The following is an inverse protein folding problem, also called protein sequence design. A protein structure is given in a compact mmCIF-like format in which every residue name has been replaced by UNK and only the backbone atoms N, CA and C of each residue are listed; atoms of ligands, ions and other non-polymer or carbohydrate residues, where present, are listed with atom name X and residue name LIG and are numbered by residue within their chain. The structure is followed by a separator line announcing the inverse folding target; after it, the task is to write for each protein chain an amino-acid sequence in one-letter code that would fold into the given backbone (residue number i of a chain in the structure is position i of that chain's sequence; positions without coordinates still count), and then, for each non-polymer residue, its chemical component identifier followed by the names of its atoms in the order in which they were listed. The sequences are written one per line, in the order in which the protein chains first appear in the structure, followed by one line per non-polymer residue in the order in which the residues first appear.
data_IF_953916574113
#
_entry.id   IF_953916574113
#
_cell.length_a   1.000
_cell.length_b   1.000
_cell.length_c   1.000
_cell.angle_alpha   90.00
_cell.angle_beta   90.00
_cell.angle_gamma   90.00
#
_symmetry.space_group_name_H-M   'P 1'
#
loop_
_entity.id
_entity.type
_entity.pdbx_description
1 polymer ?
#
# COMPACT_ATOMS: atom_id res chain seq x y z
N UNK A 1 -24.50 -7.07 7.49
CA UNK A 1 -24.04 -7.83 7.52
C UNK A 1 -22.97 -8.84 8.27
N UNK A 2 -23.07 -10.05 7.62
CA UNK A 2 -22.21 -10.95 8.81
C UNK A 2 -20.49 -10.83 8.49
N UNK A 3 -19.62 -11.18 9.97
CA UNK A 3 -18.58 -11.09 9.47
C UNK A 3 -18.28 -12.41 9.23
N UNK A 4 -17.78 -12.69 7.88
CA UNK A 4 -17.19 -14.55 7.93
C UNK A 4 -16.32 -14.85 9.31
N UNK A 5 -15.68 -14.40 9.55
CA UNK A 5 -14.56 -14.90 10.72
C UNK A 5 -15.36 -15.46 11.65
N UNK A 6 -16.41 -14.90 12.22
CA UNK A 6 -17.41 -15.08 13.08
C UNK A 6 -18.27 -15.95 12.93
N UNK A 7 -18.38 -16.84 11.68
CA UNK A 7 -18.80 -18.26 11.61
C UNK A 7 -18.59 -19.42 12.44
N UNK A 8 -19.66 -19.82 12.16
CA UNK A 8 -19.60 -21.25 13.13
C UNK A 8 -19.83 -22.20 11.98
N UNK A 9 -18.31 -23.52 12.15
CA UNK A 9 -19.18 -24.42 11.15
C UNK A 9 -20.29 -25.55 11.46
N UNK A 10 -21.40 -25.62 10.66
CA UNK A 10 -22.77 -26.54 11.25
C UNK A 10 -22.41 -28.09 11.57
N UNK A 11 -22.49 -28.73 12.71
CA UNK A 11 -22.22 -30.11 12.61
C UNK A 11 -24.35 -30.47 13.38
N UNK A 12 -23.88 -31.18 12.11
CA UNK A 12 -25.27 -32.12 11.75
C UNK A 12 -26.21 -33.10 12.98
N UNK A 13 -25.23 -33.24 13.93
CA UNK A 13 -24.85 -34.17 15.24
C UNK A 13 -24.57 -33.87 16.65
N UNK A 14 -24.27 -32.81 16.78
CA UNK A 14 -23.37 -31.75 17.34
C UNK A 14 -23.71 -30.77 17.59
N UNK A 15 -22.48 -30.15 18.30
CA UNK A 15 -22.56 -28.45 18.49
C UNK A 15 -22.04 -27.49 17.52
N UNK A 16 -22.14 -26.45 16.34
CA UNK A 16 -21.58 -25.97 15.67
C UNK A 16 -20.25 -25.88 16.25
N UNK A 17 -19.16 -25.79 14.80
CA UNK A 17 -17.43 -25.66 15.61
C UNK A 17 -17.36 -24.18 15.35
N UNK A 18 -16.41 -23.52 15.86
CA UNK A 18 -15.79 -22.47 15.80
C UNK A 18 -14.35 -22.64 14.44
N UNK A 19 -14.28 -21.46 13.85
CA UNK A 19 -13.59 -21.95 12.55
C UNK A 19 -11.82 -21.78 13.44
N UNK A 20 -11.29 -22.78 13.30
CA UNK A 20 -9.73 -22.61 13.57
C UNK A 20 -8.92 -21.53 13.29
N UNK A 21 -8.11 -21.47 13.41
CA UNK A 21 -7.08 -19.99 13.41
C UNK A 21 -5.63 -21.00 12.71
N UNK A 22 -5.32 -21.10 11.51
CA UNK A 22 -4.38 -21.72 10.66
C UNK A 22 -2.82 -20.55 10.46
N UNK A 23 -2.82 -19.92 11.05
CA UNK A 23 -1.53 -18.70 11.22
C UNK A 23 -0.63 -19.27 11.35
N UNK A 24 0.00 -19.46 10.23
CA UNK A 24 1.87 -20.07 10.48
C UNK A 24 3.05 -19.52 10.63
N UNK A 25 4.47 -20.01 10.41
CA UNK A 25 5.43 -19.41 10.22
C UNK A 25 6.55 -19.78 10.24
N UNK A 26 7.52 -19.83 9.38
CA UNK A 26 8.80 -20.20 8.75
C UNK A 26 9.77 -19.37 9.32
N UNK A 27 11.17 -19.97 8.79
CA UNK A 27 12.43 -18.69 9.20
C UNK A 27 12.13 -17.71 8.41
N UNK A 28 11.49 -17.27 7.20
CA UNK A 28 11.60 -16.19 6.30
C UNK A 28 10.23 -15.52 5.78
N UNK A 29 9.35 -16.41 6.32
CA UNK A 29 7.49 -15.92 5.85
C UNK A 29 6.39 -16.53 6.56
N UNK A 30 5.90 -15.63 7.30
CA UNK A 30 4.92 -15.61 7.72
C UNK A 30 3.38 -15.94 7.17
N UNK A 31 2.53 -16.60 7.46
CA UNK A 31 0.78 -16.60 6.48
C UNK A 31 0.20 -16.38 7.75
N UNK A 32 -0.93 -15.60 7.52
CA UNK A 32 -1.86 -15.13 8.44
C UNK A 32 -3.35 -15.21 7.44
N UNK A 33 -4.18 -16.00 8.23
CA UNK A 33 -5.99 -16.11 7.93
C UNK A 33 -6.93 -15.17 8.84
N UNK A 34 -6.58 -14.97 9.78
CA UNK A 34 -7.30 -14.28 10.66
C UNK A 34 -6.34 -12.75 11.49
N UNK A 35 -7.31 -12.07 11.90
CA UNK A 35 -7.01 -11.03 12.18
C UNK A 35 -5.59 -10.19 11.05
N UNK A 36 -6.07 -10.06 9.85
CA UNK A 36 -5.01 -9.62 8.95
C UNK A 36 -4.63 -7.97 9.25
N UNK A 37 -5.84 -7.16 9.57
CA UNK A 37 -5.65 -6.04 9.78
C UNK A 37 -4.64 -5.20 10.90
N UNK A 38 -4.72 -6.51 12.00
CA UNK A 38 -3.91 -6.20 13.08
C UNK A 38 -2.47 -6.62 13.05
N UNK A 39 -2.00 -7.65 12.41
CA UNK A 39 -0.90 -8.04 11.77
C UNK A 39 -0.57 -6.99 11.10
N UNK A 40 -1.28 -6.31 10.20
CA UNK A 40 -0.73 -5.22 9.25
C UNK A 40 0.11 -4.02 9.84
N UNK A 41 -1.00 -3.46 11.02
CA UNK A 41 -0.56 -2.46 11.87
C UNK A 41 -0.01 -2.50 12.37
N UNK A 42 0.57 -3.68 13.21
CA UNK A 42 2.00 -4.24 13.85
C UNK A 42 3.48 -3.93 12.72
N UNK A 43 2.94 -4.34 11.89
CA UNK A 43 4.30 -4.69 10.57
C UNK A 43 4.23 -3.08 10.47
N UNK A 44 3.10 -2.46 10.20
CA UNK A 44 3.66 -0.61 10.20
C UNK A 44 4.27 0.05 10.96
N UNK A 45 3.60 -0.33 12.46
CA UNK A 45 4.55 0.69 13.25
C UNK A 45 5.87 0.03 13.74
N UNK A 46 6.35 -0.83 12.95
CA UNK A 46 7.94 -1.38 13.33
C UNK A 46 8.91 -0.46 11.66
N UNK A 47 7.94 -0.51 11.00
CA UNK A 47 8.86 0.55 9.79
C UNK A 47 9.04 1.67 9.74
N UNK A 48 10.30 2.33 9.38
CA UNK A 48 10.34 3.81 9.34
C UNK A 48 9.60 4.28 8.13
N UNK A 49 9.52 3.32 6.70
CA UNK A 49 9.08 3.65 5.94
C UNK A 49 7.94 2.95 5.50
N UNK A 50 6.97 2.94 4.58
CA UNK A 50 5.90 1.97 4.29
C UNK A 50 5.53 2.42 2.82
N UNK A 51 5.76 1.67 2.13
CA UNK A 51 5.96 1.31 0.43
C UNK A 51 4.76 0.72 -0.07
N UNK A 52 3.93 1.04 -0.76
CA UNK A 52 2.90 0.12 -1.33
C UNK A 52 2.01 0.01 -2.69
N UNK A 53 1.68 -0.83 -3.60
CA UNK A 53 0.87 -1.00 -4.49
C UNK A 53 -0.34 -1.76 -4.22
N UNK A 54 -1.37 -1.04 -3.85
CA UNK A 54 -3.08 -2.20 -3.07
C UNK A 54 -3.46 -1.16 -3.90
N UNK A 55 -4.93 -2.07 -4.59
CA UNK A 55 -6.06 -1.89 -5.01
C UNK A 55 -6.86 -0.79 -4.26
N UNK A 56 -6.89 -1.35 -3.30
CA UNK A 56 -7.54 -0.62 -2.30
C UNK A 56 -7.09 -0.12 -0.85
N UNK A 57 -7.22 0.89 -0.20
CA UNK A 57 -6.72 1.65 1.02
C UNK A 57 -8.02 2.33 1.50
N UNK A 58 -8.78 2.18 2.59
CA UNK A 58 -10.11 2.81 2.51
C UNK A 58 -10.15 2.43 4.26
N UNK A 59 -9.16 1.01 4.73
CA UNK A 59 -9.63 1.23 6.41
C UNK A 59 -8.72 2.33 6.71
N UNK A 60 -9.67 2.70 7.71
CA UNK A 60 -9.32 4.04 8.74
C UNK A 60 -8.70 3.66 9.89
N UNK A 61 -8.32 2.52 10.25
CA UNK A 61 -7.22 2.23 11.70
C UNK A 61 -5.53 1.93 10.93
N UNK A 62 -5.86 1.58 9.58
CA UNK A 62 -4.27 1.19 8.77
C UNK A 62 -3.80 2.61 8.25
N UNK A 63 -4.95 3.34 7.79
CA UNK A 63 -4.89 4.95 7.84
C UNK A 63 -4.23 6.01 8.83
N UNK A 64 -4.63 5.80 9.96
CA UNK A 64 -4.62 6.01 11.03
C UNK A 64 -3.00 5.51 11.55
N UNK A 65 -2.49 4.52 11.40
CA UNK A 65 -1.45 3.64 11.38
C UNK A 65 -0.21 4.19 10.31
N UNK A 66 -0.47 4.69 9.43
CA UNK A 66 0.47 5.10 8.47
C UNK A 66 0.61 6.41 8.69
N UNK A 67 -0.58 7.44 8.98
CA UNK A 67 -0.43 8.97 9.45
C UNK A 67 0.44 8.69 10.87
N UNK A 68 0.87 7.97 11.27
CA UNK A 68 2.00 8.34 12.49
C UNK A 68 3.21 9.49 12.50
N UNK A 69 3.57 10.02 13.10
CA UNK A 69 4.47 11.26 12.70
C UNK A 69 5.61 10.80 12.25
N UNK A 70 6.40 9.51 12.42
CA UNK A 70 7.61 8.99 12.46
C UNK A 70 7.73 8.21 10.92
N UNK A 71 6.66 8.08 10.31
CA UNK A 71 6.27 7.29 9.34
C UNK A 71 6.38 8.50 8.16
N UNK A 72 7.54 7.60 6.50
CA UNK A 72 7.12 8.00 5.49
C UNK A 72 5.96 7.26 4.99
N UNK A 73 5.44 7.63 3.77
CA UNK A 73 4.29 6.62 3.15
C UNK A 73 4.16 6.87 1.81
N UNK A 74 4.45 6.11 0.90
CA UNK A 74 4.33 6.33 -0.28
C UNK A 74 3.16 5.31 -0.88
N UNK A 75 1.99 4.92 -1.62
CA UNK A 75 0.84 3.91 -1.51
C UNK A 75 0.88 4.51 -3.33
N UNK A 76 0.67 3.28 -4.22
CA UNK A 76 -0.07 3.70 -5.67
C UNK A 76 -1.30 2.61 -5.66
N UNK A 77 -2.43 3.71 -5.77
CA UNK A 77 -3.71 2.96 -5.48
C UNK A 77 -4.65 2.76 -6.97
N UNK A 78 -5.76 1.88 -6.77
CA UNK A 78 -6.01 1.44 -8.27
C UNK A 78 -6.97 2.84 -8.34
N UNK A 79 -6.62 3.26 -9.99
CA UNK A 79 -7.51 4.58 -9.91
C UNK A 79 -8.64 4.81 -10.21
N UNK A 80 -9.59 3.37 -10.63
CA UNK A 80 -11.08 3.61 -10.85
C UNK A 80 -11.43 3.58 -9.34
N UNK A 81 -11.35 2.97 -8.22
CA UNK A 81 -12.16 2.16 -7.50
C UNK A 81 -11.77 2.62 -6.09
N UNK A 82 -10.60 3.75 -5.91
CA UNK A 82 -10.52 4.37 -4.38
C UNK A 82 -11.69 5.13 -3.85
N UNK A 83 -12.70 5.30 -4.66
CA UNK A 83 -13.78 6.01 -3.76
C UNK A 83 -14.76 5.44 -3.83
N UNK A 84 -14.70 4.23 -4.15
CA UNK A 84 -15.56 3.18 -3.36
C UNK A 84 -15.95 3.02 -2.30
N UNK A 85 -17.13 3.26 -1.94
CA UNK A 85 -17.40 3.28 -0.34
C UNK A 85 -17.69 2.16 0.20
N UNK A 86 -16.64 1.92 1.46
CA UNK A 86 -16.67 0.48 2.07
C UNK A 86 -17.63 0.19 2.71
N UNK A 87 -17.92 -1.15 3.53
CA UNK A 87 -19.49 -0.80 4.17
C UNK A 87 -19.30 -0.10 5.28
N UNK A 88 -20.24 0.01 5.31
CA UNK A 88 -21.14 0.78 6.33
C UNK A 88 -20.46 2.35 6.31
N UNK A 89 -20.28 2.39 5.04
CA UNK A 89 -19.83 3.81 4.65
C UNK A 89 -20.97 4.76 4.79
N UNK A 90 -20.65 6.20 5.43
CA UNK A 90 -21.45 7.41 5.56
C UNK A 90 -21.55 8.10 4.47
N UNK A 91 -22.26 9.03 4.27
CA UNK A 91 -22.75 10.32 3.31
C UNK A 91 -21.62 11.32 2.91
N UNK A 92 -20.64 11.30 4.05
CA UNK A 92 -18.90 11.35 4.31
C UNK A 92 -17.74 11.42 3.83
N UNK A 93 -18.34 10.32 3.37
CA UNK A 93 -16.72 9.27 3.28
C UNK A 93 -15.84 9.46 2.09
N UNK A 94 -16.32 10.31 1.19
CA UNK A 94 -15.25 10.39 0.53
C UNK A 94 -14.49 12.09 1.46
N UNK A 95 -15.18 12.72 1.70
CA UNK A 95 -14.62 13.33 2.63
C UNK A 95 -13.45 13.21 3.42
N UNK A 96 -14.04 12.35 4.47
CA UNK A 96 -13.51 11.46 5.63
C UNK A 96 -12.19 10.56 4.93
N UNK A 97 -12.30 9.76 3.79
CA UNK A 97 -11.03 9.79 3.69
C UNK A 97 -10.40 10.23 2.63
N UNK A 98 -10.37 11.46 2.63
CA UNK A 98 -9.74 12.43 1.61
C UNK A 98 -8.82 12.97 2.90
N UNK A 99 -9.79 13.54 4.35
CA UNK A 99 -8.85 14.00 5.30
C UNK A 99 -7.52 12.95 5.99
N UNK A 100 -8.24 11.70 5.86
CA UNK A 100 -7.25 10.76 6.26
C UNK A 100 -5.72 10.79 5.48
N UNK A 101 -5.72 10.72 4.16
CA UNK A 101 -4.84 10.93 3.25
C UNK A 101 -4.42 12.16 3.12
N UNK A 102 -4.43 12.86 3.56
CA UNK A 102 -3.82 14.27 3.86
C UNK A 102 -3.09 14.37 4.63
N UNK A 103 -3.12 13.40 5.86
CA UNK A 103 -2.25 12.99 7.26
C UNK A 103 -1.19 12.45 7.05
N UNK A 104 -1.30 11.63 5.55
CA UNK A 104 -0.24 10.96 5.65
C UNK A 104 0.89 11.36 5.03
N UNK A 105 2.28 11.39 5.87
CA UNK A 105 3.72 12.05 5.54
C UNK A 105 4.31 11.56 4.42
N UNK A 106 4.77 12.51 3.64
CA UNK A 106 6.17 12.03 2.73
C UNK A 106 7.04 13.11 2.63
N UNK A 107 8.40 12.97 2.86
CA UNK A 107 8.98 13.59 2.18
C UNK A 107 10.37 12.81 1.65
N UNK A 108 9.89 11.72 0.81
CA UNK A 108 10.94 10.91 -0.04
C UNK A 108 10.79 11.84 -1.20
N UNK A 109 11.66 12.20 -2.12
CA UNK A 109 11.45 11.94 -3.19
C UNK A 109 12.12 11.22 -4.28
N UNK A 110 11.82 11.18 -5.58
CA UNK A 110 12.42 10.03 -6.42
C UNK A 110 13.89 9.32 -6.63
N UNK A 111 14.65 11.01 -5.95
CA UNK A 111 15.95 9.97 -5.80
C UNK A 111 16.16 9.34 -4.66
N UNK A 112 15.29 9.36 -3.59
CA UNK A 112 15.80 8.37 -2.79
C UNK A 112 15.57 6.83 -3.00
N UNK A 113 14.78 6.74 -3.79
CA UNK A 113 14.86 5.32 -4.30
C UNK A 113 16.22 4.74 -5.29
N UNK A 114 17.48 5.03 -4.84
CA UNK A 114 18.98 4.62 -5.34
C UNK A 114 18.49 2.97 -5.85
N UNK A 115 19.27 2.55 -6.58
CA UNK A 115 18.83 1.47 -7.60
C UNK A 115 17.81 0.70 -8.41
N UNK A 116 16.87 1.83 -8.27
CA UNK A 116 15.55 1.65 -9.17
C UNK A 116 15.81 2.01 -10.57
N UNK A 117 14.37 2.57 -10.81
CA UNK A 117 14.49 2.76 -11.79
C UNK A 117 13.93 4.67 -12.13
N UNK A 118 13.08 4.83 -10.60
CA UNK A 118 13.08 6.06 -9.87
C UNK A 118 13.35 7.33 -10.22
N UNK A 119 15.39 7.25 -9.49
CA UNK A 119 16.05 8.51 -10.01
C UNK A 119 16.08 9.10 -11.30
N UNK A 120 16.07 8.15 -12.31
CA UNK A 120 16.31 8.28 -13.74
C UNK A 120 14.86 9.19 -14.65
N UNK A 121 13.37 8.94 -13.57
CA UNK A 121 12.83 9.75 -14.54
C UNK A 121 12.55 11.22 -14.15
N UNK A 122 11.98 11.86 -15.72
CA UNK A 122 11.90 13.04 -15.59
C UNK A 122 12.87 14.23 -15.07
N UNK A 123 14.30 14.04 -15.73
CA UNK A 123 15.76 14.89 -14.85
C UNK A 123 15.02 16.41 -14.45
N UNK A 124 14.50 17.11 -15.52
CA UNK A 124 14.43 18.67 -14.95
C UNK A 124 12.94 18.74 -14.35
N UNK A 125 12.29 17.64 -13.48
CA UNK A 125 10.95 17.74 -13.54
C UNK A 125 10.98 17.81 -11.93
N UNK A 126 9.95 18.12 -11.05
CA UNK A 126 9.45 18.06 -9.97
C UNK A 126 9.81 16.47 -8.97
N UNK A 127 10.87 16.54 -8.33
CA UNK A 127 11.29 15.06 -7.56
C UNK A 127 10.46 14.76 -6.30
N UNK A 128 9.58 15.65 -5.80
CA UNK A 128 8.33 15.08 -4.71
C UNK A 128 7.76 14.28 -5.41
N UNK A 129 7.25 12.96 -4.32
CA UNK A 129 6.13 11.91 -4.66
C UNK A 129 5.40 12.52 -3.75
N UNK A 130 4.41 12.11 -4.15
CA UNK A 130 2.62 12.41 -3.60
C UNK A 130 3.00 10.67 -2.54
N UNK A 131 2.10 11.12 -1.26
CA UNK A 131 2.27 9.88 -0.23
C UNK A 131 0.85 9.10 -0.99
N UNK A 132 0.45 9.24 -2.03
CA UNK A 132 -0.64 8.35 -2.19
C UNK A 132 -0.84 9.31 -3.73
N UNK A 133 -0.64 8.29 -4.57
CA UNK A 133 -0.49 8.55 -6.08
C UNK A 133 -2.06 7.25 -6.62
N UNK A 134 -2.28 6.62 -7.86
CA UNK A 134 -2.97 6.14 -8.84
C UNK A 134 -2.41 5.88 -9.98
N UNK A 135 -2.77 4.68 -9.98
CA UNK A 135 -2.53 3.75 -11.51
C UNK A 135 -3.85 2.91 -11.65
N UNK A 136 -3.83 2.29 -13.19
CA UNK A 136 -4.92 2.14 -13.89
C UNK A 136 -5.86 2.45 -14.81
N UNK A 137 -5.95 1.79 -15.78
CA UNK A 137 -6.97 2.52 -16.83
C UNK A 137 -8.71 2.84 -16.59
N UNK A 138 -9.00 4.25 -17.33
CA UNK A 138 -10.14 4.16 -17.13
C UNK A 138 -11.07 3.26 -18.15
N UNK A 139 -11.80 2.59 -17.21
CA UNK A 139 -12.84 1.73 -17.87
C UNK A 139 -14.55 2.48 -18.25
N UNK A 140 -14.32 3.48 -18.67
CA UNK A 140 -15.70 4.18 -19.37
C UNK A 140 -16.44 3.62 -20.21
N UNK A 141 -16.12 1.99 -20.39
CA UNK A 141 -16.84 1.21 -20.98
C UNK A 141 -17.69 0.07 -20.09
N UNK A 142 -17.38 0.78 -18.62
CA UNK A 142 -17.77 -0.68 -18.01
C UNK A 142 -17.95 -1.52 -18.19
N UNK A 143 -16.74 -2.48 -18.92
CA UNK A 143 -16.59 -3.43 -19.18
C UNK A 143 -16.58 -4.81 -18.30
N UNK A 144 -16.57 -5.64 -17.91
CA UNK A 144 -17.00 -6.60 -16.88
C UNK A 144 -14.99 -7.07 -16.55
N UNK A 145 -14.26 -7.50 -17.41
CA UNK A 145 -12.96 -7.75 -17.38
C UNK A 145 -12.28 -6.80 -18.09
N UNK A 146 -11.38 -6.09 -17.14
CA UNK A 146 -10.64 -5.03 -17.99
C UNK A 146 -9.43 -5.19 -16.66
N UNK A 147 -7.79 -4.89 -17.62
CA UNK A 147 -6.69 -4.55 -16.76
C UNK A 147 -6.59 -3.45 -15.45
N UNK A 148 -6.57 -4.04 -14.47
CA UNK A 148 -6.48 -2.75 -13.17
C UNK A 148 -5.08 -3.23 -12.92
N UNK A 149 -4.85 -1.98 -11.62
CA UNK A 149 -3.76 -2.43 -10.92
C UNK A 149 -4.34 -3.19 -9.80
N UNK A 150 -4.48 -3.90 -9.59
CA UNK A 150 -5.16 -5.39 -8.50
C UNK A 150 -4.09 -5.88 -7.63
N UNK A 151 -3.14 -5.01 -7.68
CA UNK A 151 -2.10 -5.51 -6.20
C UNK A 151 -2.36 -5.64 -5.08
N UNK A 152 -1.70 -5.73 -4.47
CA UNK A 152 -1.81 -5.85 -2.67
C UNK A 152 -0.41 -6.48 -2.12
N UNK A 153 0.12 -5.62 -2.06
CA UNK A 153 1.16 -5.50 -1.35
C UNK A 153 1.98 -4.43 -0.91
N UNK A 154 2.73 -4.30 0.57
CA UNK A 154 2.97 -3.39 1.18
C UNK A 154 4.76 -3.86 1.50
N UNK A 155 5.78 -2.76 1.22
CA UNK A 155 7.27 -3.23 1.68
C UNK A 155 7.44 -2.00 2.73
N UNK A 156 8.24 -3.07 3.65
CA UNK A 156 8.37 -2.41 4.67
C UNK A 156 10.23 -2.54 4.68
N UNK A 157 10.55 -0.93 5.50
CA UNK A 157 11.79 -0.45 5.10
C UNK A 157 12.10 0.55 6.62
N UNK A 158 13.53 0.11 6.39
CA UNK A 158 14.29 1.21 7.67
C UNK A 158 14.62 2.66 7.05
N UNK A 159 15.08 3.65 7.89
CA UNK A 159 14.92 4.81 7.31
C UNK A 159 16.84 4.79 8.13
N UNK A 160 17.76 5.19 6.95
CA UNK A 160 18.76 5.57 7.27
C UNK A 160 19.07 6.98 6.52
N UNK A 161 19.90 7.95 7.38
CA UNK A 161 20.56 9.04 7.04
C UNK A 161 21.97 9.60 6.48
N UNK A 162 22.03 9.93 5.72
CA UNK A 162 23.92 9.95 5.90
C UNK A 162 23.62 11.68 5.93
N UNK A 163 24.58 12.13 6.74
CA UNK A 163 25.16 13.50 7.14
C UNK A 163 25.74 13.81 6.80
N UNK A 164 26.66 12.78 5.66
CA UNK A 164 27.64 13.42 4.97
C UNK A 164 27.85 14.07 3.50
N UNK A 165 26.17 13.49 3.44
CA UNK A 165 25.48 14.23 1.92
C UNK A 165 25.00 15.39 2.37
N UNK A 166 25.55 16.63 1.94
CA UNK A 166 25.15 17.89 2.22
C UNK A 166 23.68 17.82 1.98
N UNK A 167 23.01 18.49 1.99
CA UNK A 167 21.77 19.58 2.41
C UNK A 167 20.93 20.15 1.23
N UNK A 168 22.15 19.58 -0.10
CA UNK A 168 21.96 20.32 -1.52
C UNK A 168 21.11 18.99 -2.26
N UNK A 169 20.33 19.88 -3.23
CA UNK A 169 19.75 19.17 -4.27
C UNK A 169 20.35 18.44 -5.49
N UNK A 170 21.46 18.94 -5.41
CA UNK A 170 22.53 18.24 -6.00
C UNK A 170 23.62 17.66 -5.76
N UNK A 171 23.47 17.25 -4.69
CA UNK A 171 24.60 16.22 -3.90
C UNK A 171 24.07 15.10 -3.71
N UNK A 172 23.34 14.74 -4.40
CA UNK A 172 22.10 13.06 -4.32
C UNK A 172 21.66 12.73 -3.03
N UNK A 173 20.84 11.83 -3.45
CA UNK A 173 19.78 11.61 -1.51
C UNK A 173 20.83 11.22 -0.42
N UNK A 174 20.44 11.73 0.70
CA UNK A 174 20.52 12.11 1.99
C UNK A 174 19.90 10.78 2.63
N UNK A 175 18.66 9.88 2.14
CA UNK A 175 17.84 8.95 3.05
C UNK A 175 18.27 7.56 1.72
N UNK A 176 18.66 6.40 2.72
CA UNK A 176 18.92 5.40 2.07
C UNK A 176 17.79 4.71 2.65
N UNK A 177 16.79 4.20 1.87
CA UNK A 177 15.72 3.50 2.24
C UNK A 177 15.90 1.70 2.10
N UNK A 178 15.77 0.93 2.79
CA UNK A 178 16.84 -0.23 3.43
C UNK A 178 15.40 -1.06 3.39
N UNK A 179 14.77 -1.83 2.34
CA UNK A 179 13.58 -2.58 2.46
C UNK A 179 13.86 -4.18 3.30
N UNK A 180 12.90 -4.32 4.07
CA UNK A 180 13.44 -5.45 4.95
C UNK A 180 12.02 -6.64 4.97
N UNK A 181 10.74 -6.05 4.56
CA UNK A 181 9.83 -7.08 4.39
C UNK A 181 8.95 -6.59 3.60
N UNK A 182 8.23 -7.63 2.79
CA UNK A 182 7.02 -7.45 2.21
C UNK A 182 5.67 -7.97 2.50
N UNK A 183 4.65 -7.52 3.15
CA UNK A 183 3.56 -7.90 2.85
C UNK A 183 2.66 -7.94 1.95
N UNK A 184 1.99 -9.37 1.61
CA UNK A 184 1.43 -9.27 0.16
C UNK A 184 0.45 -10.81 0.65
N UNK A 185 -1.26 -11.14 -0.37
CA UNK A 185 -1.58 -11.63 -0.43
C UNK A 185 -3.25 -11.44 -0.91
N UNK A 186 -4.61 -11.60 -0.76
CA UNK A 186 -5.45 -10.95 -0.83
C UNK A 186 -5.91 -10.41 -0.37
N UNK A 187 -5.84 -9.87 1.12
CA UNK A 187 -6.00 -8.83 1.50
C UNK A 187 -6.24 -7.53 1.11
N UNK A 188 -7.46 -6.81 0.40
CA UNK A 188 -7.14 -5.05 0.09
C UNK A 188 -7.45 -4.97 1.59
N UNK A 189 -6.97 -3.11 1.87
CA UNK A 189 -7.04 -2.54 3.07
C UNK A 189 -7.87 -2.11 3.06
N UNK A 190 -9.52 -2.87 3.29
CA UNK A 190 -10.88 -2.18 3.10
C UNK A 190 -11.30 -2.85 4.79
N UNK A 191 -12.20 -1.81 5.23
CA UNK A 191 -13.03 -2.95 6.50
C UNK A 191 -13.72 -4.08 6.12
N UNK A 192 -14.15 -3.98 4.82
CA UNK A 192 -15.10 -5.22 3.96
C UNK A 192 -14.15 -6.44 4.48
N UNK A 193 -13.03 -6.39 3.59
CA UNK A 193 -11.60 -7.29 3.68
C UNK A 193 -11.47 -7.76 5.20
N UNK A 194 -11.48 -6.88 6.15
CA UNK A 194 -10.89 -7.18 7.20
C UNK A 194 -12.17 -8.05 8.18
N UNK A 195 -13.38 -8.12 7.33
CA UNK A 195 -15.27 -9.27 7.63
C UNK A 195 -15.20 -10.49 6.66
N UNK A 196 -14.00 -10.78 5.66
CA UNK A 196 -14.00 -11.80 4.62
C UNK A 196 -12.95 -12.70 5.10
N UNK A 197 -13.41 -13.67 4.42
CA UNK A 197 -12.04 -14.70 4.50
C UNK A 197 -11.06 -14.27 3.49
N UNK A 198 -10.07 -13.99 3.77
CA UNK A 198 -8.42 -13.17 3.45
C UNK A 198 -7.43 -13.63 3.74
N UNK A 199 -6.17 -13.69 3.07
CA UNK A 199 -4.99 -13.85 3.37
C UNK A 199 -4.17 -13.09 3.20
N UNK A 200 -2.76 -13.14 4.16
CA UNK A 200 -1.57 -12.36 3.85
C UNK A 200 -0.28 -13.26 4.34
N UNK A 201 0.88 -12.74 3.33
CA UNK A 201 1.90 -13.42 4.00
C UNK A 201 3.09 -12.23 3.84
N UNK A 202 3.38 -12.27 4.81
CA UNK A 202 4.90 -11.41 5.43
C UNK A 202 6.03 -12.06 5.02
N UNK A 203 6.85 -11.69 4.33
CA UNK A 203 7.89 -12.42 3.93
C UNK A 203 9.11 -11.54 3.88
N UNK A 204 10.33 -12.09 4.63
CA UNK A 204 11.58 -10.98 4.84
C UNK A 204 12.83 -11.91 3.68
N UNK A 205 12.75 -12.74 3.15
CA UNK A 205 13.54 -13.03 2.18
C UNK A 205 13.80 -11.94 1.13
N UNK A 206 15.20 -11.42 1.55
CA UNK A 206 15.66 -10.49 0.47
C UNK A 206 15.62 -10.52 -1.00
N UNK A 207 15.40 -11.39 -1.10
CA UNK A 207 15.44 -11.57 -3.16
C UNK A 207 13.81 -11.41 -3.26
N UNK A 208 12.99 -11.82 -2.72
CA UNK A 208 11.84 -11.28 -2.69
C UNK A 208 11.72 -10.26 -2.64
N UNK A 209 11.88 -9.83 -0.82
CA UNK A 209 11.74 -8.23 -0.97
C UNK A 209 12.44 -7.35 -2.06
N UNK A 210 13.60 -7.58 -2.50
CA UNK A 210 13.80 -6.87 -3.53
C UNK A 210 13.52 -6.56 -4.47
N UNK A 211 12.90 -7.60 -4.68
CA UNK A 211 11.85 -8.03 -6.50
C UNK A 211 10.66 -6.95 -6.25
N UNK A 212 9.71 -7.30 -5.46
CA UNK A 212 9.01 -5.80 -5.18
C UNK A 212 9.58 -4.70 -4.79
N UNK A 213 10.08 -4.32 -4.34
CA UNK A 213 10.81 -3.09 -4.31
C UNK A 213 11.29 -2.64 -5.71
N UNK A 214 11.58 -3.39 -6.82
CA UNK A 214 11.33 -3.16 -7.83
C UNK A 214 10.19 -2.89 -8.74
N UNK A 215 9.55 -3.68 -8.50
CA UNK A 215 8.37 -4.03 -9.31
C UNK A 215 7.60 -2.45 -8.88
N UNK A 216 7.54 -2.11 -7.07
CA UNK A 216 7.05 -0.78 -6.46
C UNK A 216 7.46 0.17 -7.53
N UNK A 217 8.28 0.65 -7.61
CA UNK A 217 9.42 1.52 -8.33
C UNK A 217 8.98 1.81 -9.91
N UNK A 218 8.61 0.39 -10.35
CA UNK A 218 8.35 0.67 -11.88
C UNK A 218 6.48 0.99 -11.71
N UNK A 219 5.88 0.64 -10.96
CA UNK A 219 4.31 0.65 -10.48
C UNK A 219 4.55 2.64 -10.39
N UNK A 220 5.03 2.94 -9.54
CA UNK A 220 5.03 4.40 -9.31
C UNK A 220 5.43 5.57 -10.21
N UNK A 221 6.54 4.65 -11.08
CA UNK A 221 7.12 5.58 -12.25
C UNK A 221 5.52 5.98 -13.36
N UNK A 222 4.97 4.97 -13.24
CA UNK A 222 3.70 5.10 -14.05
C UNK A 222 2.54 5.14 -13.46
N UNK A 223 2.30 5.68 -12.34
CA UNK A 223 1.47 6.29 -11.35
C UNK A 223 1.58 8.20 -11.62
N UNK A 224 0.28 8.55 -11.79
CA UNK A 224 -0.69 9.96 -11.38
C UNK A 224 -0.87 10.72 -10.35
N UNK A 225 -0.82 11.97 -9.62
CA UNK A 225 -1.58 12.40 -8.61
C UNK A 225 -2.88 12.39 -8.67
N UNK A 226 -2.99 11.95 -7.23
CA UNK A 226 -4.73 11.65 -7.28
C UNK A 226 -5.64 12.86 -7.59
N UNK A 227 -6.70 12.72 -8.17
CA UNK A 227 -7.35 14.25 -8.26
C UNK A 227 -8.86 13.45 -7.61
N UNK A 228 -8.71 14.30 -6.61
CA UNK A 228 -10.29 14.06 -5.64
C UNK A 228 -11.78 14.75 -6.91
N UNK A 229 -11.06 15.51 -7.69
CA UNK A 229 -12.09 16.33 -8.20
C UNK A 229 -12.74 15.59 -10.28
N UNK A 230 -11.95 14.88 -10.57
CA UNK A 230 -11.31 14.50 -11.78
C UNK A 230 -11.98 12.74 -11.72
N UNK A 231 -12.42 12.27 -13.31
CA UNK A 231 -12.24 10.92 -13.51
C UNK A 231 -11.17 10.65 -13.95
N UNK A 232 -9.72 11.67 -14.43
CA UNK A 232 -8.90 11.34 -15.41
C UNK A 232 -7.58 12.27 -15.05
N UNK A 233 -6.59 11.27 -14.36
CA UNK A 233 -5.56 12.36 -14.57
C UNK A 233 -4.16 11.71 -15.26
N UNK A 234 -3.30 12.28 -15.71
CA UNK A 234 -1.54 11.55 -16.50
C UNK A 234 -0.98 11.29 -15.98
N UNK A 235 0.33 10.16 -15.72
CA UNK A 235 1.33 9.55 -15.09
C UNK A 235 2.13 10.70 -14.63
N UNK A 236 2.64 11.21 -13.40
CA UNK A 236 3.63 12.09 -12.87
C UNK A 236 4.88 12.43 -13.52
N UNK A 237 5.98 10.99 -14.19
CA UNK A 237 6.67 11.39 -14.40
C UNK A 237 7.01 10.85 -15.95
N UNK A 238 7.61 10.98 -17.15
CA UNK A 238 7.95 10.93 -18.38
C UNK A 238 9.52 10.62 -18.49
N UNK A 239 9.70 9.85 -19.27
CA UNK A 239 11.15 9.44 -19.68
C UNK A 239 11.87 10.21 -21.05
N UNK A 240 12.72 11.10 -20.37
CA UNK A 240 13.32 12.56 -21.06
C UNK A 240 13.41 13.81 -20.52
N UNK A 241 13.38 14.67 -21.42
CA UNK A 241 12.92 15.84 -21.35
C UNK A 241 11.75 16.44 -21.57
#
# INVERSE_FOLDING_TARGET
MNNLNELLIPDADGKSQTLDNFNTQSATTSVYFRDLEKHLISHIKSADIVLGAVAWLTSYSVLDALAQDDKEVVFVIQKEDFLRPDIGAKNDFKETLRKKYSNLKNSLTRYDFEGTILPNMSYAGDPSIDSVTCMGNVNNAKAAAFPRMHNKFIIFSKKDVDYNVPEDPESGSRIKISPYAVWTGSFNITKNAGMSFENALYITDMAIVNAYYQEFAQITALSESLNWFKDWVEPQWRIGT
#
